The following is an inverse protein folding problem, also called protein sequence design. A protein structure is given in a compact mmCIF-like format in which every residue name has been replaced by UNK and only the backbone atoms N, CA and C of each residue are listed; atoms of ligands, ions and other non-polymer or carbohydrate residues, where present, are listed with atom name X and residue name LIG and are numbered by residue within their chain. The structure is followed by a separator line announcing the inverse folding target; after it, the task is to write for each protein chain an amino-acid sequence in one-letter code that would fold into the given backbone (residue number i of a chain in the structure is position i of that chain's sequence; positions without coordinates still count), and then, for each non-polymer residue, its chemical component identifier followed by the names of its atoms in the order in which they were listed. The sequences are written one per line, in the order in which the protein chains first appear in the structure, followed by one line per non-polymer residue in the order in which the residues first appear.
data_IF_604573854687
#
_entry.id   IF_604573854687
#
_cell.length_a   1.000
_cell.length_b   1.000
_cell.length_c   1.000
_cell.angle_alpha   90.00
_cell.angle_beta   90.00
_cell.angle_gamma   90.00
#
_symmetry.space_group_name_H-M   'P 1'
#
loop_
_entity.id
_entity.type
_entity.pdbx_description
1 polymer ?
#
# COMPACT_ATOMS: atom_id res chain seq x y z
N UNK A 1 -25.17 -77.96 -4.95
CA UNK A 1 -24.83 -77.52 -6.76
C UNK A 1 -24.31 -75.89 -6.63
N UNK A 2 -24.68 -75.17 -5.55
CA UNK A 2 -24.22 -73.59 -5.92
C UNK A 2 -22.65 -73.92 -5.21
N UNK A 3 -21.48 -74.57 -5.02
CA UNK A 3 -20.27 -75.00 -4.17
C UNK A 3 -19.83 -75.00 -5.90
N UNK A 4 -20.04 -75.80 -6.49
CA UNK A 4 -19.65 -76.23 -8.14
C UNK A 4 -19.79 -74.86 -9.09
N UNK A 5 -20.89 -74.17 -9.06
CA UNK A 5 -21.31 -72.76 -9.53
C UNK A 5 -19.95 -71.92 -9.28
N UNK A 6 -20.15 -72.05 -8.01
CA UNK A 6 -19.13 -70.72 -7.37
C UNK A 6 -17.55 -71.39 -7.70
N UNK A 7 -17.16 -72.45 -7.48
CA UNK A 7 -15.69 -73.00 -7.91
C UNK A 7 -15.61 -72.48 -9.95
N UNK A 8 -16.17 -72.82 -10.42
CA UNK A 8 -16.33 -72.73 -11.69
C UNK A 8 -15.99 -70.88 -11.98
N UNK A 9 -16.55 -70.01 -11.45
CA UNK A 9 -16.98 -68.65 -11.92
C UNK A 9 -16.67 -67.80 -10.67
N UNK A 10 -15.35 -68.55 -10.07
CA UNK A 10 -14.89 -67.42 -9.30
C UNK A 10 -13.81 -66.50 -8.70
N UNK A 11 -13.00 -66.33 -10.64
CA UNK A 11 -12.52 -65.15 -11.38
C UNK A 11 -13.94 -64.01 -11.54
N UNK A 12 -14.71 -64.10 -11.70
CA UNK A 12 -15.89 -63.32 -12.33
C UNK A 12 -16.54 -62.47 -10.96
N UNK A 13 -16.83 -63.76 -9.95
CA UNK A 13 -17.59 -63.68 -8.42
C UNK A 13 -16.55 -62.25 -7.62
N UNK A 14 -15.12 -62.60 -8.15
CA UNK A 14 -13.86 -62.02 -7.14
C UNK A 14 -14.10 -60.39 -8.14
N UNK A 15 -13.88 -60.06 -9.13
CA UNK A 15 -13.81 -59.14 -10.15
C UNK A 15 -14.99 -58.45 -9.77
N UNK A 16 -16.48 -58.63 -9.42
CA UNK A 16 -17.49 -58.13 -9.65
C UNK A 16 -17.88 -57.47 -8.06
N UNK A 17 -17.17 -58.40 -6.73
CA UNK A 17 -16.47 -57.56 -5.52
C UNK A 17 -15.71 -56.31 -5.75
N UNK A 18 -14.75 -56.38 -6.31
CA UNK A 18 -13.24 -55.67 -6.35
C UNK A 18 -14.49 -54.43 -7.12
N UNK A 19 -14.87 -54.67 -8.66
CA UNK A 19 -15.48 -53.43 -8.69
C UNK A 19 -16.45 -52.43 -8.01
N UNK A 20 -17.22 -53.40 -6.89
CA UNK A 20 -18.59 -52.78 -6.38
C UNK A 20 -17.82 -52.02 -5.01
N UNK A 21 -16.25 -52.26 -4.32
CA UNK A 21 -15.55 -51.80 -3.76
C UNK A 21 -15.24 -50.53 -4.45
N UNK A 22 -14.66 -50.49 -5.30
CA UNK A 22 -14.08 -49.45 -6.01
C UNK A 22 -15.08 -48.54 -5.82
N UNK A 23 -16.01 -48.84 -6.68
CA UNK A 23 -17.58 -48.20 -6.80
C UNK A 23 -18.19 -47.18 -5.49
N UNK A 24 -18.15 -47.97 -4.45
CA UNK A 24 -18.67 -47.67 -3.06
C UNK A 24 -17.36 -46.46 -2.67
N UNK A 25 -15.95 -46.67 -3.05
CA UNK A 25 -14.77 -46.05 -2.36
C UNK A 25 -14.91 -44.68 -3.27
N UNK A 26 -15.05 -44.34 -4.44
CA UNK A 26 -15.58 -43.36 -5.66
C UNK A 26 -16.56 -43.26 -4.75
N UNK A 27 -17.76 -43.21 -4.69
CA UNK A 27 -18.99 -42.53 -4.52
C UNK A 27 -18.64 -41.98 -2.75
N UNK A 28 -17.81 -42.45 -2.12
CA UNK A 28 -17.46 -41.70 -0.53
C UNK A 28 -16.51 -40.83 -0.95
N UNK A 29 -15.35 -40.44 -1.51
CA UNK A 29 -14.68 -39.86 -1.72
C UNK A 29 -15.16 -38.58 -2.56
N UNK A 30 -16.51 -38.89 -4.00
CA UNK A 30 -17.05 -37.82 -4.15
C UNK A 30 -17.81 -36.81 -3.22
N UNK A 31 -19.00 -37.50 -2.52
CA UNK A 31 -19.39 -37.39 -1.71
C UNK A 31 -18.55 -36.28 -0.41
N UNK A 32 -17.13 -36.81 -0.41
CA UNK A 32 -16.37 -35.83 0.80
C UNK A 32 -15.92 -34.80 0.28
N UNK A 33 -15.60 -34.75 -1.35
CA UNK A 33 -15.22 -34.08 -2.02
C UNK A 33 -16.12 -32.56 -2.61
N UNK A 34 -17.05 -32.70 -2.87
CA UNK A 34 -18.42 -32.01 -2.62
C UNK A 34 -18.68 -30.95 -1.63
N UNK A 35 -18.45 -31.70 -0.07
CA UNK A 35 -18.34 -31.17 0.84
C UNK A 35 -17.58 -29.85 0.72
N UNK A 36 -16.26 -30.11 0.96
CA UNK A 36 -14.86 -29.38 0.52
C UNK A 36 -15.22 -28.53 -0.28
N UNK A 37 -15.57 -28.20 -1.58
CA UNK A 37 -15.60 -27.32 -2.38
C UNK A 37 -16.62 -26.33 -2.51
N UNK A 38 -17.66 -26.88 -1.67
CA UNK A 38 -19.06 -25.74 -0.98
C UNK A 38 -18.29 -24.92 0.01
N UNK A 39 -17.49 -25.84 0.98
CA UNK A 39 -17.10 -24.62 2.44
C UNK A 39 -15.50 -23.90 1.43
N UNK A 40 -15.23 -24.46 0.31
CA UNK A 40 -13.83 -23.43 -0.34
C UNK A 40 -14.98 -22.33 -1.00
N UNK A 41 -15.80 -22.72 -1.81
CA UNK A 41 -16.91 -21.86 -2.59
C UNK A 41 -16.61 -20.62 -1.76
N UNK A 42 -17.63 -20.96 -0.29
CA UNK A 42 -18.21 -20.13 0.16
C UNK A 42 -17.17 -18.93 1.26
N UNK A 43 -15.64 -19.59 1.87
CA UNK A 43 -14.80 -19.22 1.86
C UNK A 43 -14.21 -18.10 1.10
N UNK A 44 -13.55 -18.51 -0.48
CA UNK A 44 -13.16 -17.62 -1.25
C UNK A 44 -14.37 -16.79 -1.66
N UNK A 45 -15.29 -16.58 -1.81
CA UNK A 45 -16.49 -15.68 -2.30
C UNK A 45 -16.38 -14.33 -0.91
N UNK A 46 -16.05 -15.29 0.58
CA UNK A 46 -15.79 -14.23 1.62
C UNK A 46 -14.81 -13.67 1.54
N UNK A 47 -13.90 -14.17 1.16
CA UNK A 47 -12.39 -13.22 1.29
C UNK A 47 -12.16 -12.54 0.21
N UNK A 48 -13.22 -12.92 -1.31
CA UNK A 48 -12.76 -11.54 -2.06
C UNK A 48 -13.87 -10.58 -1.71
N UNK A 49 -15.15 -10.75 -0.79
CA UNK A 49 -15.69 -9.35 -0.48
C UNK A 49 -14.81 -8.49 0.30
N UNK A 50 -14.14 -8.93 1.60
CA UNK A 50 -13.44 -8.31 2.50
C UNK A 50 -12.06 -7.44 1.59
N UNK A 51 -11.18 -8.79 0.61
CA UNK A 51 -10.51 -8.14 -0.23
C UNK A 51 -10.64 -6.77 -1.06
N UNK A 52 -11.99 -7.04 -1.65
CA UNK A 52 -12.38 -5.99 -2.30
C UNK A 52 -12.66 -4.77 -1.60
N UNK A 53 -13.33 -5.14 -0.51
CA UNK A 53 -13.49 -4.28 0.71
C UNK A 53 -12.67 -2.77 1.30
N UNK A 54 -11.30 -3.82 1.50
CA UNK A 54 -10.00 -3.50 1.85
C UNK A 54 -9.15 -2.67 0.71
N UNK A 55 -8.72 -3.34 -0.71
CA UNK A 55 -8.51 -2.52 -1.51
C UNK A 55 -9.29 -1.16 -1.61
N UNK A 56 -10.72 -1.09 -1.77
CA UNK A 56 -11.48 0.10 -1.71
C UNK A 56 -11.35 0.91 -1.00
N UNK A 57 -10.76 0.52 0.62
CA UNK A 57 -11.00 1.85 1.78
C UNK A 57 -9.31 1.75 1.67
N UNK A 58 -8.11 0.98 1.34
CA UNK A 58 -7.02 1.34 1.04
C UNK A 58 -6.57 2.74 -0.24
N UNK A 59 -7.49 2.35 -1.23
CA UNK A 59 -7.42 3.58 -2.16
C UNK A 59 -8.24 4.72 -2.02
N UNK A 60 -9.22 4.29 -0.84
CA UNK A 60 -9.74 5.74 -0.18
C UNK A 60 -8.71 6.57 0.48
N UNK A 61 -8.12 5.93 1.64
CA UNK A 61 -7.37 6.08 2.30
C UNK A 61 -5.97 7.29 1.46
N UNK A 62 -5.64 6.50 0.52
CA UNK A 62 -4.11 6.76 -0.48
C UNK A 62 -4.84 8.18 -1.22
N UNK A 63 -6.44 7.57 -1.92
CA UNK A 63 -6.71 9.49 -2.50
C UNK A 63 -6.74 10.58 -1.52
N UNK A 64 -6.80 10.47 -0.18
CA UNK A 64 -7.01 11.36 0.90
C UNK A 64 -5.59 11.95 0.98
N UNK A 65 -4.65 10.89 1.35
CA UNK A 65 -3.05 11.50 1.49
C UNK A 65 -2.54 11.90 0.23
N UNK A 66 -2.86 11.30 -1.01
CA UNK A 66 -2.43 12.03 -2.20
C UNK A 66 -2.88 13.48 -2.36
N UNK A 67 -4.18 13.87 -2.26
CA UNK A 67 -4.70 14.78 -2.12
C UNK A 67 -4.04 16.19 -1.29
N UNK A 68 -3.90 15.44 0.18
CA UNK A 68 -2.68 16.63 1.11
C UNK A 68 -1.53 16.27 0.91
N UNK A 69 -0.89 15.71 0.53
CA UNK A 69 0.68 15.57 -0.27
C UNK A 69 0.55 16.60 -1.50
N UNK A 70 -0.41 16.19 -2.49
CA UNK A 70 -0.16 17.33 -3.95
C UNK A 70 -0.60 19.06 -3.02
N UNK A 71 -1.79 18.86 -1.82
CA UNK A 71 -2.07 20.43 -1.51
C UNK A 71 -0.46 21.06 -1.01
N UNK A 72 -0.30 20.11 0.31
CA UNK A 72 1.06 20.48 1.12
C UNK A 72 2.48 20.78 0.13
N UNK A 73 2.78 20.55 -0.83
CA UNK A 73 3.49 20.33 -2.21
C UNK A 73 3.11 21.89 -2.82
N UNK A 74 2.11 21.92 -3.18
CA UNK A 74 1.61 23.32 -4.23
C UNK A 74 1.83 24.44 -3.00
N UNK A 75 1.35 24.52 -1.69
CA UNK A 75 1.15 25.30 -0.67
C UNK A 75 2.85 25.71 -0.23
N UNK A 76 4.00 24.91 -0.56
CA UNK A 76 5.32 24.92 -0.64
C UNK A 76 6.03 25.36 -1.58
N UNK A 77 5.30 24.84 -2.70
CA UNK A 77 5.99 25.75 -3.83
C UNK A 77 5.80 27.17 -3.88
N UNK A 78 4.53 27.58 -3.38
CA UNK A 78 3.81 29.07 -3.43
C UNK A 78 4.42 29.85 -2.68
N UNK A 79 4.98 29.25 -1.33
CA UNK A 79 5.81 29.76 0.02
C UNK A 79 7.18 29.73 -0.50
N UNK A 80 7.95 29.02 -1.34
CA UNK A 80 8.83 29.26 -1.62
C UNK A 80 9.27 30.41 -2.63
N UNK A 81 8.67 30.57 -3.52
CA UNK A 81 8.55 31.89 -4.92
C UNK A 81 8.24 33.00 -3.90
N UNK A 82 7.25 33.15 -2.94
CA UNK A 82 7.26 34.60 -2.12
C UNK A 82 8.66 34.85 -1.31
N UNK A 83 9.44 33.43 -0.69
CA UNK A 83 10.30 33.68 0.23
C UNK A 83 11.68 34.30 -1.44
N UNK A 84 11.48 33.60 -1.92
CA UNK A 84 12.59 33.97 -3.33
C UNK A 84 12.52 35.09 -3.45
N UNK A 85 11.34 35.66 -3.74
CA UNK A 85 10.76 36.62 -4.78
C UNK A 85 11.50 38.01 -3.43
N UNK A 86 10.87 38.01 -2.43
CA UNK A 86 11.18 38.75 -1.01
C UNK A 86 12.64 38.57 -0.70
N UNK A 87 13.50 37.57 -0.53
CA UNK A 87 15.08 37.67 -0.71
C UNK A 87 15.87 38.49 -1.47
N UNK A 88 15.16 38.24 -2.78
CA UNK A 88 15.82 38.94 -4.52
C UNK A 88 15.71 40.25 -3.88
N UNK A 89 14.36 40.84 -3.55
CA UNK A 89 13.88 42.10 -3.64
C UNK A 89 14.56 42.80 -2.58
N UNK A 90 14.77 42.01 -1.32
CA UNK A 90 15.92 42.44 -0.20
C UNK A 90 16.74 43.09 -0.79
N UNK A 91 18.00 41.64 -1.38
CA UNK A 91 19.04 41.81 -1.48
C UNK A 91 19.38 43.09 -2.78
N UNK A 92 18.30 43.54 -3.86
CA UNK A 92 18.16 44.27 -5.16
C UNK A 92 18.03 45.60 -4.24
N UNK A 93 17.40 45.96 -3.36
CA UNK A 93 16.47 46.79 -2.76
C UNK A 93 17.72 47.66 -1.25
N UNK A 94 18.33 46.41 -0.89
CA UNK A 94 19.31 46.67 0.07
C UNK A 94 20.88 46.46 -0.38
N UNK A 95 20.97 46.82 -1.89
CA UNK A 95 22.40 46.38 -2.51
C UNK A 95 23.66 48.08 -2.03
N UNK A 96 22.81 49.09 -1.67
CA UNK A 96 23.89 50.22 -0.68
C UNK A 96 23.12 50.28 0.67
N UNK A 97 23.16 49.47 1.60
CA UNK A 97 22.43 49.92 3.18
C UNK A 97 22.88 51.75 3.18
N UNK A 98 21.76 52.41 3.19
CA UNK A 98 21.83 53.70 3.42
C UNK A 98 22.06 54.42 4.47
N UNK A 99 23.34 54.26 4.75
CA UNK A 99 23.14 54.49 6.70
C UNK A 99 22.91 55.69 6.23
N UNK A 100 21.36 56.39 7.26
CA UNK A 100 20.96 57.43 7.24
C UNK A 100 21.62 57.85 8.69
N UNK A 101 22.42 58.96 8.62
CA UNK A 101 23.47 59.59 9.15
C UNK A 101 22.57 60.62 10.13
N UNK A 102 21.48 59.92 10.90
CA UNK A 102 20.52 60.38 12.04
C UNK A 102 21.01 59.93 13.46
N UNK A 103 21.48 58.87 13.32
CA UNK A 103 21.64 57.75 14.73
C UNK A 103 23.18 57.10 14.77
N UNK A 104 23.79 57.63 14.14
CA UNK A 104 25.01 57.44 14.25
C UNK A 104 26.33 57.94 14.97
N UNK A 105 26.28 57.86 16.36
CA UNK A 105 27.44 58.53 16.98
C UNK A 105 28.74 58.49 16.75
N UNK A 106 29.56 59.46 17.40
CA UNK A 106 30.78 58.97 17.31
C UNK A 106 31.63 57.43 17.58
N UNK A 107 30.73 56.72 18.66
CA UNK A 107 30.84 55.81 19.09
C UNK A 107 30.57 54.05 17.98
N UNK A 108 29.46 54.70 17.16
CA UNK A 108 28.89 53.56 16.00
C UNK A 108 30.19 53.31 15.00
N UNK A 109 30.71 54.70 14.49
CA UNK A 109 31.51 55.04 13.35
C UNK A 109 32.83 54.49 14.10
N UNK A 110 33.29 54.31 15.28
CA UNK A 110 34.84 53.91 15.89
C UNK A 110 34.36 51.97 15.43
N UNK A 111 33.24 51.59 15.78
CA UNK A 111 32.74 50.06 15.78
C UNK A 111 33.09 50.05 14.57
N UNK A 112 32.30 50.27 13.85
CA UNK A 112 32.20 49.91 12.06
C UNK A 112 33.71 50.39 11.70
N UNK A 113 34.62 50.92 11.47
CA UNK A 113 35.58 51.35 11.07
C UNK A 113 36.55 50.09 11.39
N UNK A 114 36.15 48.93 12.74
CA UNK A 114 37.17 48.62 13.48
C UNK A 114 37.15 47.52 13.30
N UNK A 115 35.37 47.09 12.35
CA UNK A 115 35.01 45.84 11.58
C UNK A 115 35.69 45.89 10.12
N UNK A 116 35.69 46.76 9.36
CA UNK A 116 36.05 47.17 8.13
C UNK A 116 37.83 47.11 7.95
N UNK A 117 38.29 47.56 9.07
CA UNK A 117 39.68 47.39 9.38
C UNK A 117 40.37 45.68 9.89
N UNK A 118 39.07 45.13 9.68
CA UNK A 118 39.48 43.76 9.76
C UNK A 118 40.55 43.31 11.05
N UNK A 119 39.90 43.23 11.91
CA UNK A 119 41.14 42.07 13.26
C UNK A 119 40.99 40.95 12.77
#
# INVERSE_FOLDING_TARGET
MWIVIAAKFWREIIIGFLAFLLVITLALLNHRTGQLNEAELKCTEQIQKIERAQVEALAKQQDKVNKVSADYEKLRSEQRTKVETVTRTVQKIVERPIYLNRCIDEQGLSIINNLIDGA
#
